data_IF_965313994532
#
_entry.id   IF_965313994532
#
_cell.length_a   1.000
_cell.length_b   1.000
_cell.length_c   1.000
_cell.angle_alpha   90.00
_cell.angle_beta   90.00
_cell.angle_gamma   90.00
#
_symmetry.space_group_name_H-M   'P 1'
#
loop_
_entity.id
_entity.type
_entity.pdbx_description
1 polymer ?
#
# COMPACT_ATOMS: atom_id res chain seq x y z
N UNK A 1 -3.78 20.71 -2.10
CA UNK A 1 -2.79 20.24 -0.90
C UNK A 1 -3.27 18.90 -0.66
N UNK A 2 -4.22 19.00 -0.22
CA UNK A 2 -4.91 17.57 0.67
C UNK A 2 -5.26 16.57 -0.35
N UNK A 3 -5.98 16.89 -1.40
CA UNK A 3 -6.69 16.06 -2.07
C UNK A 3 -4.93 15.77 -3.10
N UNK A 4 -3.81 16.40 -3.28
CA UNK A 4 -2.83 16.81 -4.69
C UNK A 4 -2.17 15.30 -3.30
N UNK A 5 -2.12 15.55 -1.55
CA UNK A 5 -1.34 14.37 -0.83
C UNK A 5 -2.03 13.41 -0.84
N UNK A 6 -3.53 13.14 -0.77
CA UNK A 6 -3.79 11.71 -1.20
C UNK A 6 -3.96 10.84 -2.09
N UNK A 7 -3.79 11.62 -3.61
CA UNK A 7 -3.09 11.35 -4.84
C UNK A 7 -1.87 10.76 -4.47
N UNK A 8 -1.05 11.32 -3.88
CA UNK A 8 0.44 11.09 -3.93
C UNK A 8 0.61 9.73 -2.47
N UNK A 9 -0.10 9.77 -1.80
CA UNK A 9 -0.13 8.69 -0.87
C UNK A 9 -0.70 7.83 -1.52
N UNK A 10 -1.22 7.44 -2.35
CA UNK A 10 -2.19 6.12 -2.97
C UNK A 10 -1.17 5.86 -3.92
N UNK A 11 0.10 6.90 -5.27
CA UNK A 11 0.78 6.88 -5.76
C UNK A 11 2.18 5.70 -5.12
N UNK A 12 2.39 6.51 -3.95
CA UNK A 12 3.45 6.11 -2.94
C UNK A 12 3.23 4.68 -2.45
N UNK A 13 1.89 4.42 -1.80
CA UNK A 13 1.93 2.46 -1.56
C UNK A 13 2.02 1.66 -2.49
N UNK A 14 1.52 2.03 -3.81
CA UNK A 14 1.09 1.24 -4.97
C UNK A 14 2.86 0.69 -5.22
N UNK A 15 3.55 1.54 -5.44
CA UNK A 15 5.04 1.06 -5.55
C UNK A 15 6.26 1.31 -4.66
N UNK A 16 5.86 1.13 -3.37
CA UNK A 16 7.05 1.23 -2.29
C UNK A 16 8.03 2.03 -2.16
N UNK A 17 7.85 3.65 -3.11
CA UNK A 17 8.88 4.47 -2.77
C UNK A 17 8.31 5.22 -1.48
N UNK A 18 9.82 5.18 -0.66
CA UNK A 18 9.34 6.02 0.42
C UNK A 18 10.47 7.03 0.87
N UNK A 19 10.47 8.07 -0.91
CA UNK A 19 10.20 9.97 -0.57
C UNK A 19 10.69 10.58 -1.74
N UNK A 20 9.51 11.14 -1.56
CA UNK A 20 9.46 12.97 -2.31
C UNK A 20 10.24 14.18 -1.62
N UNK A 21 11.35 14.32 -1.72
CA UNK A 21 12.00 16.06 -1.76
C UNK A 21 11.02 16.42 -2.87
N UNK A 22 10.32 17.47 -1.68
CA UNK A 22 9.21 18.84 -2.82
C UNK A 22 10.75 19.87 -3.14
N UNK A 23 10.81 19.97 -4.27
CA UNK A 23 11.66 21.57 -4.84
C UNK A 23 10.50 22.00 -5.60
N UNK A 24 9.85 23.08 -5.12
CA UNK A 24 9.03 23.81 -6.03
C UNK A 24 9.76 25.10 -7.05
N UNK A 25 9.63 24.49 -7.97
CA UNK A 25 10.48 25.95 -9.34
C UNK A 25 8.49 26.48 -9.70
N UNK A 26 8.35 27.56 -9.42
CA UNK A 26 7.51 28.37 -9.89
C UNK A 26 8.11 28.54 -11.42
N UNK A 27 7.70 28.39 -12.31
CA UNK A 27 7.91 29.12 -13.49
C UNK A 27 7.37 30.31 -14.21
N UNK A 28 8.02 31.25 -13.84
CA UNK A 28 7.28 32.78 -14.27
C UNK A 28 8.29 33.37 -15.17
N UNK A 29 7.51 33.61 -16.76
CA UNK A 29 7.96 33.72 -18.05
C UNK A 29 9.11 35.51 -17.69
N UNK A 30 9.94 35.34 -18.54
CA UNK A 30 10.92 36.21 -19.71
C UNK A 30 10.57 37.86 -19.34
N UNK A 31 11.56 38.79 -18.97
CA UNK A 31 11.82 39.75 -19.74
C UNK A 31 13.06 40.25 -19.74
N UNK A 32 13.87 40.62 -20.59
CA UNK A 32 15.59 40.77 -21.16
C UNK A 32 16.53 41.90 -20.06
N UNK A 33 17.57 41.64 -20.04
CA UNK A 33 18.82 42.70 -19.81
C UNK A 33 18.78 43.82 -18.83
N UNK A 34 20.23 43.93 -18.46
CA UNK A 34 21.71 43.19 -18.71
C UNK A 34 22.72 43.61 -17.14
N UNK A 35 23.89 43.00 -16.96
CA UNK A 35 24.37 42.67 -15.44
C UNK A 35 25.66 44.15 -14.85
N UNK A 36 25.37 43.77 -13.75
CA UNK A 36 26.71 44.94 -13.39
C UNK A 36 26.98 44.14 -11.90
N UNK A 37 28.13 43.92 -11.98
CA UNK A 37 29.36 43.85 -10.65
C UNK A 37 29.04 43.79 -9.24
N UNK A 38 30.12 42.59 -8.79
CA UNK A 38 31.05 42.50 -7.68
C UNK A 38 30.84 42.88 -6.68
N UNK A 39 30.52 42.11 -5.27
CA UNK A 39 31.50 42.25 -4.43
C UNK A 39 31.37 41.26 -2.90
N UNK A 40 32.19 40.34 -3.07
CA UNK A 40 32.56 39.42 -1.83
C UNK A 40 33.73 40.83 -0.95
N UNK A 41 33.56 40.68 0.48
CA UNK A 41 34.78 40.17 1.45
C UNK A 41 33.69 39.28 2.69
N UNK A 42 34.48 37.96 2.84
CA UNK A 42 35.71 37.66 3.47
C UNK A 42 35.74 37.57 4.93
N UNK A 43 36.15 36.68 5.76
CA UNK A 43 36.07 35.78 6.69
C UNK A 43 37.40 37.06 8.34
N UNK A 44 36.55 36.12 9.27
CA UNK A 44 37.59 36.50 10.48
C UNK A 44 37.27 35.53 11.49
N UNK A 45 38.60 34.50 11.71
CA UNK A 45 38.72 33.72 13.08
C UNK A 45 38.92 34.58 14.26
N UNK A 46 39.36 33.79 15.47
CA UNK A 46 39.73 33.63 16.63
C UNK A 46 39.06 33.91 17.78
N UNK A 47 39.50 33.01 19.27
CA UNK A 47 40.30 32.19 19.06
C UNK A 47 40.01 31.81 20.38
N UNK A 48 40.77 30.73 20.77
CA UNK A 48 40.77 29.85 22.14
C UNK A 48 40.89 30.76 23.43
N UNK A 49 40.55 30.44 24.91
CA UNK A 49 41.04 30.32 25.82
C UNK A 49 41.06 29.42 26.88
N UNK A 50 41.49 28.66 27.36
CA UNK A 50 41.71 27.87 28.34
C UNK A 50 41.63 28.64 30.02
N UNK A 51 41.05 27.89 30.75
CA UNK A 51 41.50 27.44 32.31
C UNK A 51 41.20 26.34 33.03
N UNK A 52 42.32 25.77 34.30
CA UNK A 52 41.88 24.88 34.68
C UNK A 52 41.74 24.46 35.98
N UNK A 53 41.42 23.73 36.75
CA UNK A 53 41.60 23.36 38.13
C UNK A 53 40.42 23.50 39.16
N UNK A 54 39.89 22.58 40.68
CA UNK A 54 40.67 21.31 41.04
C UNK A 54 39.56 20.67 41.73
N UNK A 55 40.32 19.50 42.39
CA UNK A 55 39.66 18.78 43.20
C UNK A 55 39.15 19.34 44.24
N UNK A 56 37.96 18.42 45.32
CA UNK A 56 38.39 17.21 46.06
C UNK A 56 37.27 16.32 46.78
N UNK A 57 37.26 15.54 47.09
CA UNK A 57 36.71 13.84 47.63
C UNK A 57 36.20 14.72 49.09
N UNK A 58 35.29 13.43 49.58
CA UNK A 58 35.18 12.66 50.68
C UNK A 58 33.69 12.58 50.66
N UNK A 59 33.86 10.59 50.86
CA UNK A 59 32.99 9.80 51.96
C UNK A 59 33.11 9.95 53.08
N UNK A 60 31.82 9.46 53.34
CA UNK A 60 32.23 7.92 54.36
C UNK A 60 31.05 7.58 54.48
N UNK A 61 31.28 6.27 54.25
CA UNK A 61 30.28 5.06 54.72
C UNK A 61 29.75 4.92 56.14
N UNK A 62 28.54 4.21 56.22
CA UNK A 62 28.82 2.64 56.90
C UNK A 62 27.92 1.53 56.13
N UNK A 63 27.94 0.34 56.15
CA UNK A 63 28.69 -0.86 56.80
C UNK A 63 27.79 -1.61 57.30
N UNK A 64 27.51 -3.32 56.85
CA UNK A 64 26.89 -4.26 56.95
C UNK A 64 25.40 -4.28 57.30
N UNK A 65 24.87 -5.47 56.95
CA UNK A 65 25.09 -7.00 57.08
C UNK A 65 24.26 -8.35 56.17
N UNK A 66 24.97 -9.20 56.41
CA UNK A 66 24.76 -10.79 55.57
C UNK A 66 23.27 -11.02 55.69
N UNK A 67 23.11 -12.03 54.43
CA UNK A 67 22.43 -13.36 53.82
C UNK A 67 21.78 -14.39 55.46
N UNK A 68 20.52 -14.80 54.82
CA UNK A 68 20.43 -16.29 54.77
C UNK A 68 19.59 -16.74 53.91
N UNK A 69 19.62 -17.82 53.41
CA UNK A 69 19.14 -18.68 52.16
C UNK A 69 17.79 -19.05 52.51
N UNK A 70 16.73 -19.62 51.48
CA UNK A 70 16.25 -20.96 51.26
C UNK A 70 15.61 -21.26 50.00
N UNK A 71 15.40 -21.95 49.36
CA UNK A 71 15.32 -23.10 49.18
C UNK A 71 16.09 -23.98 48.22
N UNK A 72 16.12 -25.90 48.42
CA UNK A 72 16.28 -26.63 47.42
C UNK A 72 15.37 -26.87 46.90
N UNK A 73 16.29 -28.29 45.84
CA UNK A 73 15.28 -28.79 44.78
C UNK A 73 14.73 -29.77 44.84
N UNK A 74 14.10 -30.19 43.83
CA UNK A 74 14.12 -31.37 43.26
C UNK A 74 13.52 -31.99 41.84
N UNK A 75 13.66 -32.00 40.40
CA UNK A 75 14.30 -33.68 40.52
C UNK A 75 13.08 -34.82 40.21
N UNK A 76 12.93 -34.85 38.66
CA UNK A 76 13.24 -36.48 38.09
C UNK A 76 12.50 -35.99 36.78
N UNK A 77 13.00 -36.08 35.54
CA UNK A 77 13.49 -37.89 34.99
C UNK A 77 12.62 -38.16 34.49
N UNK A 78 12.59 -38.92 32.90
CA UNK A 78 13.18 -39.29 31.64
C UNK A 78 12.26 -40.31 30.74
N UNK A 79 12.53 -39.97 29.68
CA UNK A 79 12.72 -41.00 28.67
C UNK A 79 12.30 -40.55 27.16
N UNK A 80 13.17 -41.36 26.58
CA UNK A 80 13.17 -41.56 24.61
C UNK A 80 12.42 -42.50 24.37
N UNK A 81 11.71 -42.09 23.07
CA UNK A 81 12.14 -43.89 22.06
C UNK A 81 12.46 -43.04 20.75
N UNK A 82 13.49 -44.21 20.00
CA UNK A 82 13.91 -44.29 18.96
C UNK A 82 13.56 -44.59 18.21
N UNK A 83 13.65 -44.32 16.64
CA UNK A 83 14.16 -45.28 15.23
C UNK A 83 13.26 -44.82 14.27
N UNK A 84 13.33 -45.14 12.89
CA UNK A 84 14.37 -45.13 12.28
C UNK A 84 14.58 -45.05 10.40
N UNK A 85 15.34 -44.32 9.59
CA UNK A 85 15.55 -45.03 8.60
C UNK A 85 16.21 -43.89 7.30
N UNK A 86 17.49 -44.57 6.98
CA UNK A 86 18.40 -43.98 6.17
C UNK A 86 18.01 -43.50 4.81
N UNK A 87 18.77 -42.91 3.70
CA UNK A 87 19.81 -42.35 3.54
C UNK A 87 19.72 -42.64 2.14
N UNK A 88 20.37 -41.90 1.05
CA UNK A 88 21.10 -42.45 -0.25
C UNK A 88 20.68 -40.75 -1.05
N UNK A 89 21.82 -39.88 -1.41
CA UNK A 89 23.31 -40.09 -1.78
C UNK A 89 23.75 -39.29 -3.26
N UNK A 90 24.32 -38.51 -2.60
CA UNK A 90 24.41 -37.07 -4.07
C UNK A 90 25.03 -38.17 -5.35
N UNK A 91 24.96 -36.90 -6.47
CA UNK A 91 25.86 -37.00 -7.39
C UNK A 91 25.51 -35.66 -8.59
N UNK A 92 25.72 -34.49 -8.23
CA UNK A 92 26.00 -33.17 -9.65
C UNK A 92 27.09 -34.16 -10.20
N UNK A 93 27.56 -33.43 -11.81
CA UNK A 93 28.32 -32.29 -12.04
C UNK A 93 27.54 -31.64 -13.48
N UNK A 94 28.05 -30.17 -13.19
CA UNK A 94 28.19 -29.41 -14.31
C UNK A 94 29.08 -30.24 -15.75
N UNK A 95 28.89 -29.49 -16.93
CA UNK A 95 29.19 -28.11 -17.69
C UNK A 95 29.05 -28.70 -19.30
N UNK A 96 28.95 -27.88 -20.31
CA UNK A 96 29.66 -27.62 -21.39
C UNK A 96 28.76 -27.51 -22.47
N UNK A 97 28.84 -26.20 -23.32
CA UNK A 97 28.32 -25.99 -24.68
C UNK A 97 30.10 -26.20 -25.58
N UNK A 98 30.05 -26.82 -26.89
CA UNK A 98 30.24 -25.12 -27.83
C UNK A 98 29.44 -25.74 -29.06
N UNK A 99 29.66 -24.74 -29.93
CA UNK A 99 28.79 -24.37 -31.01
C UNK A 99 29.35 -25.10 -32.07
N UNK A 100 28.98 -25.76 -33.55
CA UNK A 100 28.99 -25.45 -34.74
C UNK A 100 28.09 -25.53 -36.10
N UNK A 101 28.28 -24.38 -36.67
CA UNK A 101 27.12 -24.33 -38.23
C UNK A 101 28.67 -24.93 -39.44
N UNK A 102 28.46 -25.16 -40.37
CA UNK A 102 27.94 -23.85 -41.53
C UNK A 102 27.48 -24.75 -43.00
N UNK A 103 26.88 -23.78 -43.05
CA UNK A 103 26.43 -23.70 -45.36
C UNK A 103 26.13 -24.91 -46.19
N UNK A 104 25.27 -24.57 -47.00
CA UNK A 104 25.05 -23.29 -47.94
C UNK A 104 24.46 -23.95 -49.08
N UNK A 105 23.27 -23.06 -49.64
CA UNK A 105 23.14 -22.66 -51.19
C UNK A 105 22.92 -23.51 -51.93
N UNK A 106 21.74 -23.49 -52.86
CA UNK A 106 21.36 -22.87 -54.02
C UNK A 106 20.32 -23.12 -54.92
N UNK A 107 19.79 -21.80 -55.58
CA UNK A 107 19.08 -21.36 -56.48
C UNK A 107 18.02 -22.07 -56.85
N UNK A 108 16.73 -21.92 -57.43
CA UNK A 108 16.27 -21.16 -58.05
C UNK A 108 16.08 -21.51 -60.07
N UNK A 109 15.36 -21.45 -60.23
CA UNK A 109 14.56 -21.28 -61.43
C UNK A 109 13.42 -21.50 -62.30
N UNK A 110 13.15 -20.50 -62.78
CA UNK A 110 11.99 -20.27 -63.70
C UNK A 110 10.81 -20.83 -64.57
N UNK A 111 9.71 -20.74 -64.37
CA UNK A 111 8.91 -20.96 -65.82
C UNK A 111 7.54 -20.44 -65.64
N UNK A 112 7.16 -19.99 -66.42
CA UNK A 112 5.85 -18.62 -66.44
C UNK A 112 4.96 -19.06 -68.21
N UNK A 113 4.10 -18.91 -67.50
CA UNK A 113 2.74 -18.55 -68.55
C UNK A 113 2.43 -20.35 -69.62
N UNK A 114 0.90 -20.06 -69.80
CA UNK A 114 0.43 -19.38 -70.61
C UNK A 114 -1.94 -19.73 -70.24
N UNK A 115 -2.20 -19.19 -69.88
CA UNK A 115 -3.73 -18.72 -70.61
C UNK A 115 -4.76 -20.08 -71.32
N UNK A 116 -5.94 -20.68 -70.66
CA UNK A 116 -7.24 -19.76 -71.41
C UNK A 116 -8.32 -21.02 -70.71
N UNK A 117 -9.59 -20.21 -70.54
CA UNK A 117 -10.82 -20.57 -70.68
C UNK A 117 -11.78 -21.39 -69.74
N UNK A 118 -12.39 -21.13 -69.34
CA UNK A 118 -13.75 -22.01 -68.20
C UNK A 118 -14.86 -22.14 -69.91
N UNK A 119 -15.75 -22.75 -69.44
CA UNK A 119 -17.14 -22.36 -68.90
C UNK A 119 -17.32 -24.09 -68.24
N UNK A 120 -17.80 -23.34 -66.59
CA UNK A 120 -19.06 -23.84 -65.87
C UNK A 120 -19.60 -25.52 -66.16
N UNK A 121 -19.60 -26.53 -65.12
CA UNK A 121 -20.48 -27.15 -64.65
C UNK A 121 -20.56 -27.20 -62.93
N UNK A 122 -21.85 -26.57 -62.79
CA UNK A 122 -22.40 -26.90 -61.31
C UNK A 122 -22.58 -28.23 -60.79
N UNK A 123 -22.12 -28.41 -59.75
CA UNK A 123 -22.74 -29.31 -59.07
C UNK A 123 -21.78 -29.33 -57.69
N UNK A 124 -22.11 -29.16 -56.74
CA UNK A 124 -22.31 -29.76 -55.40
C UNK A 124 -22.69 -28.85 -54.19
N UNK A 125 -23.73 -29.23 -54.16
CA UNK A 125 -24.42 -29.05 -53.38
C UNK A 125 -24.22 -30.29 -51.71
N UNK A 126 -23.04 -30.14 -51.46
CA UNK A 126 -22.86 -30.87 -50.11
C UNK A 126 -21.37 -30.26 -49.87
N UNK A 127 -21.47 -29.75 -48.04
CA UNK A 127 -20.68 -29.43 -47.17
C UNK A 127 -21.16 -27.85 -46.60
N UNK A 128 -22.23 -28.46 -45.40
CA UNK A 128 -22.62 -27.13 -44.16
C UNK A 128 -21.60 -28.20 -43.12
N UNK A 129 -20.54 -27.67 -43.46
CA UNK A 129 -19.70 -28.12 -42.29
C UNK A 129 -20.31 -26.94 -41.08
N UNK A 130 -20.97 -28.05 -39.93
CA UNK A 130 -21.39 -27.14 -38.69
C UNK A 130 -21.01 -26.08 -38.96
N UNK A 131 -21.78 -24.78 -38.51
CA UNK A 131 -21.12 -23.66 -37.70
C UNK A 131 -20.55 -23.61 -36.49
N UNK A 132 -19.37 -23.44 -37.00
CA UNK A 132 -18.38 -23.40 -35.36
C UNK A 132 -19.26 -22.44 -34.75
N UNK A 133 -19.73 -23.18 -33.19
CA UNK A 133 -20.30 -22.50 -32.59
C UNK A 133 -19.45 -20.82 -31.73
N UNK A 134 -19.71 -19.87 -32.42
CA UNK A 134 -18.88 -18.38 -32.24
C UNK A 134 -18.63 -18.50 -30.76
N UNK A 135 -17.56 -19.10 -29.98
CA UNK A 135 -17.54 -18.76 -28.85
C UNK A 135 -17.68 -16.97 -28.69
N UNK A 136 -18.38 -16.96 -27.22
CA UNK A 136 -18.25 -15.62 -27.23
C UNK A 136 -17.42 -15.29 -25.75
N UNK A 137 -17.23 -13.85 -26.03
CA UNK A 137 -16.18 -13.68 -24.48
C UNK A 137 -17.05 -14.10 -23.41
N UNK A 138 -15.68 -14.43 -22.17
CA UNK A 138 -16.72 -14.57 -20.82
C UNK A 138 -17.03 -13.58 -20.38
N UNK A 139 -16.35 -12.62 -20.78
CA UNK A 139 -16.47 -11.23 -20.30
C UNK A 139 -18.15 -10.21 -20.65
N UNK A 140 -18.55 -10.13 -19.61
CA UNK A 140 -20.42 -9.56 -20.00
C UNK A 140 -19.90 -7.91 -20.28
N UNK A 141 -19.10 -7.32 -19.46
CA UNK A 141 -18.79 -5.77 -19.40
C UNK A 141 -17.92 -5.68 -20.74
N UNK A 142 -18.28 -5.27 -21.51
CA UNK A 142 -16.81 -4.72 -22.87
C UNK A 142 -16.02 -3.68 -22.16
N UNK A 143 -16.04 -3.16 -21.19
CA UNK A 143 -14.89 -2.22 -21.08
C UNK A 143 -14.20 -3.06 -20.09
N UNK A 144 -14.26 -4.16 -19.41
CA UNK A 144 -13.77 -4.92 -18.57
C UNK A 144 -13.01 -5.86 -19.54
N UNK A 145 -13.42 -6.09 -20.55
CA UNK A 145 -12.86 -7.17 -21.15
C UNK A 145 -11.80 -6.23 -21.82
N UNK A 146 -11.72 -5.37 -22.58
CA UNK A 146 -10.81 -4.40 -22.72
C UNK A 146 -9.97 -4.14 -22.17
N UNK A 147 -9.81 -4.29 -20.69
CA UNK A 147 -8.75 -4.08 -19.51
C UNK A 147 -8.39 -5.45 -19.29
N UNK A 148 -9.22 -6.49 -19.26
CA UNK A 148 -8.46 -7.77 -19.61
C UNK A 148 -7.46 -8.20 -21.07
N UNK A 149 -8.38 -7.79 -21.75
CA UNK A 149 -7.63 -8.56 -23.12
C UNK A 149 -6.29 -7.56 -23.41
N UNK A 150 -5.77 -6.48 -22.66
CA UNK A 150 -4.27 -5.84 -21.97
C UNK A 150 -3.73 -6.65 -21.87
N UNK A 151 -4.06 -7.87 -20.77
CA UNK A 151 -3.23 -8.61 -20.12
C UNK A 151 -2.73 -9.78 -20.73
N UNK A 152 -3.89 -10.44 -22.03
CA UNK A 152 -3.57 -10.91 -22.61
C UNK A 152 -2.82 -11.31 -23.83
N UNK A 153 -1.58 -11.68 -23.64
CA UNK A 153 -0.87 -11.02 -24.79
C UNK A 153 -1.73 -11.77 -26.35
N UNK A 154 -1.68 -13.06 -26.58
CA UNK A 154 -2.04 -14.03 -27.66
C UNK A 154 -3.50 -13.13 -28.12
N UNK A 155 -4.11 -12.55 -27.64
CA UNK A 155 -5.52 -11.67 -28.51
C UNK A 155 -5.26 -10.09 -28.15
N UNK A 156 -4.48 -9.63 -27.45
CA UNK A 156 -4.29 -8.23 -27.54
C UNK A 156 -4.69 -7.04 -28.09
N UNK A 157 -4.44 -7.63 -29.49
CA UNK A 157 -4.55 -6.87 -31.05
C UNK A 157 -5.37 -7.56 -32.18
N UNK A 158 -6.19 -8.46 -31.96
CA UNK A 158 -7.13 -9.05 -32.24
C UNK A 158 -8.58 -9.06 -31.70
N UNK A 159 -9.50 -9.47 -32.74
CA UNK A 159 -11.57 -9.60 -32.11
C UNK A 159 -11.59 -10.67 -31.40
N UNK A 160 -10.24 -11.91 -31.06
CA UNK A 160 -10.71 -13.24 -30.93
C UNK A 160 -11.04 -13.24 -29.75
N UNK A 161 -12.58 -14.33 -29.03
CA UNK A 161 -12.86 -13.80 -27.81
C UNK A 161 -12.25 -14.28 -26.72
N UNK A 162 -12.10 -13.82 -25.39
CA UNK A 162 -11.20 -13.81 -24.96
C UNK A 162 -11.84 -15.50 -24.01
N UNK A 163 -11.44 -16.25 -23.56
CA UNK A 163 -12.13 -17.57 -22.60
C UNK A 163 -11.02 -17.73 -21.42
N UNK A 164 -11.69 -18.57 -20.61
CA UNK A 164 -11.45 -18.64 -19.46
C UNK A 164 -10.07 -19.54 -19.73
N UNK A 165 -9.46 -20.20 -20.05
CA UNK A 165 -7.82 -20.64 -20.64
C UNK A 165 -7.04 -19.69 -21.09
N UNK A 166 -7.37 -18.30 -21.36
CA UNK A 166 -6.38 -17.33 -21.83
C UNK A 166 -6.44 -16.40 -21.10
N UNK A 167 -7.36 -16.16 -19.66
CA UNK A 167 -6.97 -15.37 -18.64
C UNK A 167 -6.75 -16.44 -17.24
N UNK A 168 -6.34 -17.90 -17.36
CA UNK A 168 -5.87 -18.40 -15.79
C UNK A 168 -4.91 -18.08 -15.71
N UNK A 169 -4.16 -17.39 -16.47
CA UNK A 169 -2.78 -16.73 -15.84
C UNK A 169 -1.91 -15.72 -15.79
N UNK A 170 -3.57 -15.12 -15.73
CA UNK A 170 -3.18 -13.63 -15.65
C UNK A 170 -2.84 -13.34 -14.12
N UNK A 171 -2.16 -12.40 -13.94
CA UNK A 171 -1.27 -11.74 -12.55
C UNK A 171 -2.28 -10.39 -12.24
N UNK A 172 -3.08 -9.90 -13.39
CA UNK A 172 -2.82 -8.41 -13.34
C UNK A 172 -3.94 -7.70 -13.62
N UNK A 173 -4.95 -6.98 -13.63
CA UNK A 173 -6.04 -6.30 -14.56
C UNK A 173 -5.99 -5.09 -13.98
N UNK A 174 -5.59 -3.37 -14.94
CA UNK A 174 -5.57 -2.58 -14.90
C UNK A 174 -6.97 -2.10 -15.89
N UNK A 175 -7.98 -1.27 -15.40
CA UNK A 175 -9.10 -0.35 -15.89
C UNK A 175 -9.65 0.62 -15.26
N UNK A 176 -8.62 1.92 -14.97
CA UNK A 176 -9.03 3.03 -14.73
C UNK A 176 -10.09 3.87 -15.23
N UNK A 177 -11.53 4.52 -15.26
CA UNK A 177 -11.86 5.55 -15.13
C UNK A 177 -12.30 4.58 -17.04
N UNK A 178 -12.82 3.60 -16.49
CA UNK A 178 -13.53 2.59 -18.28
C UNK A 178 -15.23 2.45 -17.99
N UNK A 179 -15.88 2.89 -16.65
CA UNK A 179 -17.02 3.16 -16.69
C UNK A 179 -17.13 1.33 -16.53
N UNK A 180 -16.52 0.79 -16.17
CA UNK A 180 -16.91 -0.93 -15.50
C UNK A 180 -17.78 -1.11 -14.77
N UNK A 181 -19.12 -1.39 -15.03
CA UNK A 181 -19.76 -2.24 -13.78
C UNK A 181 -20.12 -3.80 -13.86
N UNK A 182 -19.54 -4.49 -14.28
CA UNK A 182 -19.90 -5.88 -14.22
C UNK A 182 -17.79 -6.47 -13.96
N UNK A 183 -17.94 -7.14 -12.80
CA UNK A 183 -16.60 -7.93 -12.30
C UNK A 183 -16.84 -9.59 -13.41
N UNK A 184 -17.51 -9.95 -13.80
CA UNK A 184 -18.15 -11.11 -14.24
C UNK A 184 -17.35 -11.45 -15.58
N UNK A 185 -16.77 -12.24 -15.49
CA UNK A 185 -15.53 -13.25 -15.87
C UNK A 185 -14.38 -13.39 -15.16
N UNK A 186 -13.76 -12.76 -13.86
CA UNK A 186 -12.65 -12.59 -13.47
C UNK A 186 -12.74 -13.42 -12.44
N UNK A 187 -13.91 -14.38 -12.39
CA UNK A 187 -13.57 -15.60 -11.80
C UNK A 187 -12.53 -16.62 -12.11
N UNK A 188 -12.72 -16.37 -13.48
CA UNK A 188 -12.01 -17.57 -14.07
C UNK A 188 -10.30 -17.06 -14.07
N UNK A 189 -9.75 -15.89 -13.50
CA UNK A 189 -8.46 -15.62 -13.36
C UNK A 189 -7.66 -15.66 -12.16
N UNK A 190 -7.21 -17.01 -12.18
CA UNK A 190 -7.31 -17.90 -10.65
C UNK A 190 -5.84 -17.73 -10.51
N UNK A 191 -4.92 -16.79 -11.07
CA UNK A 191 -3.87 -16.52 -10.58
C UNK A 191 -3.37 -14.88 -10.71
N UNK A 192 -4.93 -14.64 -10.44
CA UNK A 192 -5.42 -12.43 -10.34
C UNK A 192 -4.50 -12.27 -8.84
N UNK A 193 -3.62 -11.51 -8.82
CA UNK A 193 -2.83 -11.07 -7.89
C UNK A 193 -2.93 -9.20 -7.65
N UNK A 194 -3.46 -8.52 -8.90
CA UNK A 194 -3.92 -7.47 -8.46
C UNK A 194 -4.82 -7.12 -9.49
N UNK A 195 -5.96 -6.20 -8.71
CA UNK A 195 -6.56 -5.31 -9.53
C UNK A 195 -6.93 -3.93 -9.41
N UNK A 196 -7.01 -3.30 -10.28
CA UNK A 196 -7.12 -1.37 -10.33
C UNK A 196 -7.69 -1.02 -10.75
N UNK A 197 -9.27 -0.69 -10.74
CA UNK A 197 -10.60 -0.70 -11.11
C UNK A 197 -11.00 0.83 -10.67
N UNK A 198 -10.27 1.39 -10.76
CA UNK A 198 -10.54 2.78 -9.80
C UNK A 198 -11.59 3.53 -10.69
N UNK A 199 -12.26 4.49 -10.20
CA UNK A 199 -13.31 5.53 -10.80
C UNK A 199 -13.98 4.57 -11.85
N UNK A 200 -14.89 3.69 -11.21
CA UNK A 200 -15.86 3.23 -12.20
C UNK A 200 -17.25 3.04 -11.36
N UNK A 201 -17.95 2.00 -11.85
CA UNK A 201 -19.21 1.58 -11.80
C UNK A 201 -19.68 0.37 -10.84
N UNK A 202 -18.70 -0.02 -10.70
CA UNK A 202 -18.49 -1.17 -9.67
C UNK A 202 -19.68 -1.35 -8.59
N UNK A 203 -20.24 -2.65 -8.35
CA UNK A 203 -21.14 -2.42 -6.78
C UNK A 203 -21.31 -4.15 -6.91
N UNK A 204 -21.01 -4.82 -7.22
CA UNK A 204 -20.98 -6.62 -6.83
C UNK A 204 -19.42 -7.26 -6.92
N UNK A 205 -19.07 -6.94 -6.10
CA UNK A 205 -17.90 -7.97 -5.73
C UNK A 205 -17.54 -9.89 -5.74
N UNK A 206 -19.33 -10.11 -5.87
CA UNK A 206 -18.97 -11.65 -5.89
C UNK A 206 -18.31 -12.78 -6.71
N UNK A 207 -17.95 -11.91 -7.77
CA UNK A 207 -17.00 -12.45 -9.14
C UNK A 207 -15.01 -12.81 -8.97
N UNK A 208 -14.94 -12.19 -7.63
CA UNK A 208 -14.17 -12.12 -6.96
C UNK A 208 -13.45 -12.36 -5.91
N UNK A 209 -14.63 -13.24 -5.56
CA UNK A 209 -14.73 -13.86 -3.74
C UNK A 209 -13.64 -15.04 -3.77
N UNK A 210 -13.82 -15.52 -4.52
CA UNK A 210 -12.72 -17.30 -4.54
C UNK A 210 -11.13 -16.28 -5.17
N UNK A 211 -10.62 -15.45 -5.73
CA UNK A 211 -9.52 -14.77 -6.22
C UNK A 211 -8.64 -15.19 -4.91
N UNK A 212 -8.15 -16.40 -4.07
CA UNK A 212 -7.54 -15.78 -2.66
C UNK A 212 -5.74 -15.42 -3.10
N UNK A 213 -5.26 -15.51 -4.05
CA UNK A 213 -4.37 -14.91 -4.87
C UNK A 213 -4.16 -13.25 -4.53
N UNK A 214 -5.43 -12.51 -4.47
CA UNK A 214 -5.10 -10.91 -4.51
C UNK A 214 -4.66 -10.68 -3.40
N UNK A 215 -3.48 -9.63 -3.59
CA UNK A 215 -3.03 -8.97 -2.87
C UNK A 215 -2.50 -7.58 -2.62
N UNK A 216 -3.36 -6.92 -3.87
CA UNK A 216 -3.08 -5.60 -4.31
C UNK A 216 -5.11 -5.00 -4.82
N UNK A 217 -5.82 -4.54 -4.16
CA UNK A 217 -7.15 -3.96 -4.83
C UNK A 217 -7.44 -2.62 -4.97
N UNK A 218 -7.40 -2.13 -5.76
CA UNK A 218 -7.85 -0.80 -5.68
C UNK A 218 -9.04 -0.77 -6.48
N UNK A 219 -10.45 -0.27 -5.68
CA UNK A 219 -11.94 -0.60 -6.18
C UNK A 219 -12.10 1.05 -5.58
N UNK A 220 -10.90 2.07 -5.31
CA UNK A 220 -11.88 3.65 -5.34
C UNK A 220 -12.74 4.32 -6.39
N UNK A 221 -13.31 4.96 -5.79
CA UNK A 221 -14.30 5.73 -6.21
C UNK A 221 -15.62 4.96 -7.29
N UNK A 222 -16.27 4.03 -6.59
CA UNK A 222 -17.37 3.13 -7.17
C UNK A 222 -18.67 3.09 -6.73
N UNK A 223 -19.52 2.08 -6.69
CA UNK A 223 -20.65 1.74 -5.70
C UNK A 223 -20.70 1.21 -5.01
N UNK A 224 -19.74 0.48 -4.59
CA UNK A 224 -19.72 -0.92 -3.51
C UNK A 224 -20.38 -0.31 -2.02
N UNK A 225 -21.13 -1.30 -1.44
CA UNK A 225 -22.17 -1.06 -0.29
C UNK A 225 -21.50 -2.49 0.52
N UNK A 226 -21.51 -3.44 -0.24
CA UNK A 226 -20.79 -4.81 0.48
C UNK A 226 -19.55 -5.38 -0.10
N UNK A 227 -18.75 -5.52 1.08
CA UNK A 227 -17.31 -6.17 0.94
C UNK A 227 -17.24 -7.10 1.44
N UNK A 228 -18.36 -8.30 1.83
CA UNK A 228 -18.55 -9.78 2.19
C UNK A 228 -18.12 -10.91 1.21
N UNK A 229 -18.12 -10.47 -0.04
CA UNK A 229 -17.13 -10.98 -0.95
C UNK A 229 -15.62 -11.25 -0.45
N UNK A 230 -14.93 -10.01 -0.16
CA UNK A 230 -13.68 -10.13 0.19
C UNK A 230 -12.98 -10.97 1.17
N UNK A 231 -13.85 -11.31 2.54
CA UNK A 231 -14.22 -12.32 3.70
C UNK A 231 -12.81 -13.24 3.72
N UNK A 232 -12.84 -13.94 2.67
CA UNK A 232 -11.84 -15.11 2.63
C UNK A 232 -10.31 -14.52 1.61
N UNK A 233 -10.44 -13.49 1.27
CA UNK A 233 -8.98 -13.34 1.22
C UNK A 233 -7.46 -12.51 1.31
N UNK A 234 -7.11 -13.65 2.07
CA UNK A 234 -6.04 -13.50 3.55
C UNK A 234 -5.05 -13.05 2.70
N UNK A 235 -4.59 -13.09 1.61
CA UNK A 235 -3.43 -12.76 0.99
C UNK A 235 -3.43 -11.25 0.22
N UNK A 236 -4.45 -10.29 0.92
CA UNK A 236 -4.46 -9.12 0.52
C UNK A 236 -3.22 -8.49 1.40
N UNK A 237 -2.62 -7.57 0.84
CA UNK A 237 -1.94 -6.78 1.66
C UNK A 237 -2.01 -4.96 1.51
N UNK A 238 -2.53 -4.80 0.05
CA UNK A 238 -3.21 -3.31 0.07
C UNK A 238 -4.66 -3.67 -0.24
N UNK A 239 -5.08 -2.86 0.17
CA UNK A 239 -6.87 -2.19 -0.21
C UNK A 239 -7.50 -1.35 0.16
N UNK A 240 -7.39 -0.37 -1.48
CA UNK A 240 -8.38 0.89 -1.21
C UNK A 240 -10.00 0.54 -1.59
N UNK A 241 -10.60 1.15 -0.74
CA UNK A 241 -12.20 1.20 -0.99
C UNK A 241 -12.92 2.45 -1.05
N UNK A 242 -11.95 3.63 -0.73
CA UNK A 242 -12.55 5.17 -0.50
C UNK A 242 -13.31 5.25 -1.67
N UNK A 243 -14.06 6.35 -1.30
CA UNK A 243 -15.58 7.05 -2.29
C UNK A 243 -15.98 6.06 -2.78
N UNK A 244 -16.75 4.79 -1.76
CA UNK A 244 -17.64 4.09 -1.81
C UNK A 244 -18.74 4.11 -0.96
N UNK A 245 -19.82 3.66 -0.32
CA UNK A 245 -20.69 3.41 0.30
C UNK A 245 -20.85 2.32 1.58
N UNK A 246 -19.71 1.77 2.03
CA UNK A 246 -19.55 0.86 2.77
C UNK A 246 -19.76 1.42 4.20
N UNK A 247 -20.43 0.87 4.81
CA UNK A 247 -20.87 1.07 6.30
C UNK A 247 -19.99 0.06 7.62
N UNK A 248 -19.75 -1.56 6.39
CA UNK A 248 -19.20 -2.54 7.48
C UNK A 248 -18.04 -3.02 6.87
N UNK A 249 -16.87 -2.69 7.97
CA UNK A 249 -15.19 -3.31 7.37
C UNK A 249 -15.10 -4.69 8.06
N UNK A 250 -15.86 -5.47 9.13
CA UNK A 250 -16.31 -6.63 9.39
C UNK A 250 -15.40 -8.07 8.71
N UNK A 251 -15.90 -8.08 7.12
CA UNK A 251 -15.11 -8.62 6.18
C UNK A 251 -13.43 -8.45 6.05
N UNK A 252 -12.69 -7.66 6.46
CA UNK A 252 -11.41 -7.61 6.30
C UNK A 252 -10.56 -8.36 7.14
N UNK A 253 -11.06 -8.47 8.86
CA UNK A 253 -11.12 -8.88 9.50
C UNK A 253 -9.61 -10.16 9.94
N UNK A 254 -10.00 -11.27 8.60
CA UNK A 254 -9.14 -12.26 8.83
C UNK A 254 -7.99 -11.62 7.94
N UNK A 255 -7.20 -10.12 6.92
CA UNK A 255 -6.36 -9.91 6.09
C UNK A 255 -5.18 -9.65 7.37
N UNK A 256 -4.44 -10.56 7.90
CA UNK A 256 -3.58 -10.54 8.65
C UNK A 256 -2.38 -9.73 8.30
N UNK A 257 -2.24 -10.11 6.82
CA UNK A 257 -1.08 -9.32 6.00
C UNK A 257 -1.52 -7.87 5.56
N UNK A 258 -2.61 -7.48 5.96
CA UNK A 258 -2.58 -6.29 5.44
C UNK A 258 -1.77 -5.14 5.81
N UNK A 259 -1.51 -4.22 5.23
CA UNK A 259 -0.35 -3.46 5.67
C UNK A 259 -0.92 -1.92 5.07
N UNK A 260 -1.91 -2.02 3.67
CA UNK A 260 -2.25 -0.55 3.65
C UNK A 260 -4.08 -0.58 3.18
N UNK A 261 -4.75 0.07 4.36
CA UNK A 261 -6.54 -0.06 4.63
C UNK A 261 -6.95 1.55 4.06
N UNK A 262 -6.95 1.66 2.61
CA UNK A 262 -8.13 3.34 2.60
C UNK A 262 -9.10 2.98 2.24
N UNK A 263 -9.97 3.19 3.12
CA UNK A 263 -11.88 3.13 2.90
C UNK A 263 -12.38 4.94 3.24
N UNK A 264 -11.73 5.69 2.81
CA UNK A 264 -12.02 7.40 2.88
C UNK A 264 -13.21 7.64 2.40
N UNK A 265 -14.20 8.54 2.92
CA UNK A 265 -15.13 9.22 1.97
C UNK A 265 -16.00 7.67 1.78
N UNK A 266 -16.92 7.24 2.86
CA UNK A 266 -17.67 6.29 3.07
C UNK A 266 -18.43 6.47 4.44
N UNK A 267 -19.28 5.56 4.74
CA UNK A 267 -20.38 5.23 5.81
C UNK A 267 -20.02 4.50 7.17
N UNK A 268 -18.84 4.80 7.39
CA UNK A 268 -18.00 4.32 8.26
C UNK A 268 -18.48 4.97 9.78
N UNK A 269 -19.02 3.96 10.82
CA UNK A 269 -19.10 4.29 12.44
C UNK A 269 -18.23 3.98 12.93
N UNK A 270 -17.82 2.78 13.00
CA UNK A 270 -17.16 1.89 13.53
C UNK A 270 -16.20 1.02 12.36
N UNK A 271 -14.94 1.11 13.48
CA UNK A 271 -13.25 0.14 12.64
C UNK A 271 -13.31 -0.71 14.04
N UNK A 272 -13.32 -1.40 14.67
CA UNK A 272 -13.38 -2.18 16.03
C UNK A 272 -12.73 -3.38 15.04
N UNK A 273 -12.45 -3.79 13.85
CA UNK A 273 -11.78 -4.67 13.19
C UNK A 273 -10.89 -4.32 12.82
N UNK A 274 -10.35 -3.23 12.42
CA UNK A 274 -8.58 -2.58 12.54
C UNK A 274 -7.84 -3.20 13.57
N UNK A 275 -7.89 -3.31 14.91
CA UNK A 275 -7.63 -3.79 15.83
C UNK A 275 -6.65 -5.41 15.65
N UNK A 276 -7.83 -6.21 15.02
CA UNK A 276 -7.35 -7.42 14.58
C UNK A 276 -6.11 -7.36 12.88
N UNK A 277 -5.56 -5.85 13.01
CA UNK A 277 -4.78 -6.02 11.63
C UNK A 277 -3.10 -5.42 11.80
N UNK A 278 -2.41 -6.09 12.48
CA UNK A 278 -1.47 -6.04 13.27
C UNK A 278 -0.24 -5.17 12.45
N UNK A 279 0.19 -5.77 11.16
CA UNK A 279 0.85 -4.95 10.22
C UNK A 279 0.32 -3.90 9.68
N UNK A 280 -0.51 -3.23 9.80
CA UNK A 280 -0.60 -2.02 9.42
C UNK A 280 -0.21 -1.17 9.56
N UNK A 281 0.63 -0.26 8.52
CA UNK A 281 1.44 0.96 8.50
C UNK A 281 0.72 1.86 7.87
N UNK A 282 -0.57 1.79 7.35
CA UNK A 282 -0.42 3.11 6.71
C UNK A 282 -2.69 2.99 7.10
N UNK A 283 -3.55 4.14 7.55
CA UNK A 283 -4.71 3.86 7.44
C UNK A 283 -5.28 5.17 7.26
N UNK A 284 -6.16 4.88 6.37
CA UNK A 284 -7.02 6.20 6.07
C UNK A 284 -8.62 5.72 5.95
N UNK A 285 -9.17 6.46 6.91
CA UNK A 285 -10.67 6.27 7.41
C UNK A 285 -11.35 7.83 7.46
N UNK A 286 -10.57 8.87 6.56
CA UNK A 286 -10.80 10.67 6.38
C UNK A 286 -12.45 10.30 6.02
N UNK A 287 -13.22 11.53 6.39
CA UNK A 287 -14.64 11.73 5.94
C UNK A 287 -15.58 10.34 5.95
N UNK A 288 -15.68 9.90 7.05
CA UNK A 288 -16.58 8.78 7.60
C UNK A 288 -17.23 9.56 9.16
N UNK A 289 -17.82 8.43 9.58
CA UNK A 289 -18.74 9.20 11.07
C UNK A 289 -17.79 8.48 12.20
N UNK A 290 -17.15 8.05 12.43
CA UNK A 290 -16.30 7.46 13.38
C UNK A 290 -16.18 8.48 14.54
N UNK A 291 -16.42 7.58 15.82
CA UNK A 291 -16.24 8.30 17.06
C UNK A 291 -14.95 7.83 18.15
N UNK A 292 -14.99 6.57 17.61
CA UNK A 292 -14.06 5.84 18.37
C UNK A 292 -12.63 5.55 17.83
N UNK A 293 -11.38 6.19 18.27
CA UNK A 293 -10.58 5.59 17.31
C UNK A 293 -9.49 4.82 18.56
N UNK A 294 -10.02 3.61 19.55
CA UNK A 294 -9.47 2.95 20.34
C UNK A 294 -8.62 1.84 19.90
N UNK A 295 -9.84 1.16 18.52
CA UNK A 295 -9.09 0.27 17.64
C UNK A 295 -8.01 0.19 17.12
N UNK A 296 -7.48 1.64 16.98
CA UNK A 296 -5.87 1.69 16.58
C UNK A 296 -4.96 2.01 17.26
N UNK A 297 -5.04 1.69 18.77
CA UNK A 297 -4.16 2.01 19.90
C UNK A 297 -2.61 1.14 19.66
N UNK A 298 -3.01 -0.44 19.21
CA UNK A 298 -2.51 -1.76 19.08
C UNK A 298 -1.68 -1.52 18.04
N UNK A 299 -2.16 -0.53 17.35
CA UNK A 299 -0.58 -0.39 16.16
C UNK A 299 0.19 -0.11 15.85
N UNK A 300 1.27 -0.77 16.60
CA UNK A 300 2.86 0.21 16.48
C UNK A 300 3.36 -0.04 15.68
N UNK A 301 3.09 -0.68 14.11
CA UNK A 301 3.29 -0.04 13.21
C UNK A 301 3.11 1.09 11.72
N UNK A 302 2.03 1.69 12.98
CA UNK A 302 0.90 2.48 12.21
C UNK A 302 2.21 4.25 12.05
N UNK A 303 2.44 3.76 10.85
CA UNK A 303 3.15 5.35 10.09
C UNK A 303 2.23 6.27 9.69
N UNK A 304 1.08 6.15 9.12
CA UNK A 304 0.27 7.46 8.56
C UNK A 304 -1.14 6.75 9.14
N UNK A 305 -1.85 7.81 9.73
CA UNK A 305 -3.03 8.12 10.43
C UNK A 305 -3.32 9.47 9.67
N UNK A 306 -4.81 8.84 8.96
CA UNK A 306 -5.60 9.77 8.01
C UNK A 306 -7.22 10.19 8.73
N UNK A 307 -7.68 10.30 9.46
CA UNK A 307 -9.32 10.03 10.25
C UNK A 307 -9.80 12.08 10.05
N UNK A 308 -9.66 12.73 8.81
CA UNK A 308 -10.26 14.17 8.75
C UNK A 308 -11.52 14.10 8.42
N UNK A 309 -12.36 14.19 9.05
CA UNK A 309 -13.53 14.71 8.74
C UNK A 309 -14.68 13.65 9.41
N UNK A 310 -14.32 13.31 10.27
CA UNK A 310 -15.07 12.47 11.49
C UNK A 310 -15.44 13.40 12.49
N UNK A 311 -15.74 12.82 14.05
CA UNK A 311 -16.48 12.90 15.14
C UNK A 311 -15.54 12.54 16.16
N UNK A 312 -14.56 12.24 15.55
CA UNK A 312 -13.48 11.84 17.21
C UNK A 312 -13.17 12.99 17.45
N UNK A 313 -13.20 12.84 19.10
CA UNK A 313 -12.84 13.52 20.50
C UNK A 313 -11.53 13.80 21.20
N UNK A 314 -10.82 12.37 21.09
CA UNK A 314 -10.41 12.19 22.25
C UNK A 314 -8.67 11.28 21.24
N UNK A 315 -7.46 12.17 22.09
CA UNK A 315 -5.98 11.54 20.98
C UNK A 315 -5.80 10.52 21.94
N UNK A 316 -6.26 10.08 23.05
CA UNK A 316 -5.73 8.88 23.90
C UNK A 316 -5.53 7.77 23.23
N UNK A 317 -6.25 7.20 21.97
CA UNK A 317 -5.50 6.32 21.34
C UNK A 317 -4.26 6.13 20.72
N UNK A 318 -4.03 7.26 20.41
CA UNK A 318 -2.68 7.85 19.14
C UNK A 318 -1.70 8.15 20.39
N UNK A 319 -1.14 7.97 21.52
CA UNK A 319 -0.33 8.42 22.47
C UNK A 319 0.34 7.04 22.01
N UNK A 320 0.19 6.14 21.89
CA UNK A 320 1.06 4.79 21.99
C UNK A 320 1.45 4.55 20.37
N UNK A 321 1.22 5.36 19.59
CA UNK A 321 1.48 5.39 17.97
C UNK A 321 2.95 5.84 17.93
N UNK A 322 3.76 5.07 18.12
CA UNK A 322 5.08 6.11 18.25
C UNK A 322 6.51 5.64 16.77
N UNK A 323 5.87 5.13 15.63
CA UNK A 323 5.89 5.20 14.29
C UNK A 323 5.19 6.31 13.71
N UNK A 324 4.53 7.06 14.41
CA UNK A 324 3.93 7.78 13.49
C UNK A 324 4.58 9.08 12.37
N UNK A 325 4.72 8.80 11.19
CA UNK A 325 5.34 10.06 10.56
C UNK A 325 4.22 11.31 10.11
N UNK A 326 2.82 10.87 9.77
CA UNK A 326 1.80 11.88 9.45
C UNK A 326 0.50 11.15 10.07
N UNK A 327 -0.14 12.05 11.01
CA UNK A 327 -1.31 12.29 11.76
C UNK A 327 -2.18 13.45 10.60
N UNK A 328 -3.55 13.22 10.28
CA UNK A 328 -4.01 13.88 10.00
C UNK A 328 -5.34 13.74 10.50
N UNK A 329 -6.19 14.54 11.13
CA UNK A 329 -7.07 14.66 12.01
C UNK A 329 -8.24 15.72 11.91
N UNK A 330 -7.66 16.39 10.74
CA UNK A 330 -8.40 17.83 10.58
C UNK A 330 -10.28 17.82 10.62
N UNK A 331 -10.95 18.74 11.14
CA UNK A 331 -12.58 18.89 10.61
C UNK A 331 -12.74 17.69 12.15
N UNK A 332 -12.38 17.26 13.10
CA UNK A 332 -13.03 16.33 13.99
C UNK A 332 -13.48 17.05 15.39
N UNK A 333 -13.82 16.94 16.19
CA UNK A 333 -14.36 17.60 17.26
C UNK A 333 -13.25 17.25 18.75
N UNK A 334 -11.93 17.41 18.03
CA UNK A 334 -11.23 17.39 19.27
C UNK A 334 -10.52 18.60 19.90
N UNK A 335 -10.61 19.44 21.20
CA UNK A 335 -10.28 19.69 22.22
C UNK A 335 -8.71 19.84 22.90
N UNK A 336 -8.79 18.43 23.47
CA UNK A 336 -7.63 18.61 24.12
C UNK A 336 -6.16 17.93 23.01
N UNK A 337 -5.44 18.56 23.38
CA UNK A 337 -3.90 18.05 22.73
C UNK A 337 -2.88 17.36 23.51
N UNK A 338 -3.42 17.46 24.83
CA UNK A 338 -2.15 17.07 25.86
C UNK A 338 -2.38 15.49 25.58
N UNK A 339 -2.95 14.54 25.05
CA UNK A 339 -2.25 13.51 24.86
C UNK A 339 -1.50 12.71 23.86
N UNK A 340 -1.33 13.78 22.59
CA UNK A 340 -0.47 14.34 22.26
C UNK A 340 0.75 14.42 22.15
N UNK A 341 0.96 15.69 22.73
CA UNK A 341 1.58 16.59 24.12
C UNK A 341 2.72 15.46 24.84
N UNK A 342 1.87 14.89 25.67
CA UNK A 342 2.99 14.18 26.44
C UNK A 342 3.06 13.02 26.08
N UNK A 343 2.65 12.21 24.69
CA UNK A 343 3.49 11.53 24.23
C UNK A 343 4.79 12.26 23.48
N UNK A 344 5.17 12.89 22.52
CA UNK A 344 6.02 13.96 22.07
C UNK A 344 6.99 14.39 22.95
N UNK A 345 6.65 14.58 24.08
CA UNK A 345 7.55 15.09 25.57
C UNK A 345 8.34 13.68 25.40
N UNK A 346 7.74 12.55 25.93
CA UNK A 346 8.29 11.14 26.27
C UNK A 346 9.19 10.89 25.12
N UNK A 347 9.21 11.32 23.96
CA UNK A 347 9.53 10.98 23.07
C UNK A 347 11.12 11.72 22.82
N UNK A 348 10.94 13.08 23.21
CA UNK A 348 12.32 13.93 23.34
C UNK A 348 12.72 13.31 24.55
N UNK A 349 12.53 12.80 25.96
CA UNK A 349 12.89 12.45 27.00
C UNK A 349 14.12 11.22 26.99
N UNK A 350 13.41 10.60 25.44
CA UNK A 350 14.32 9.07 25.09
C UNK A 350 15.22 9.49 23.91
N UNK A 351 14.86 8.35 23.05
CA UNK A 351 16.08 8.34 21.59
C UNK A 351 15.08 8.95 20.64
N UNK A 352 14.34 10.15 20.55
CA UNK A 352 13.56 10.90 19.61
C UNK A 352 13.39 10.40 18.57
N UNK A 353 12.48 8.86 18.61
CA UNK A 353 12.65 7.94 17.24
C UNK A 353 11.36 8.86 16.70
N UNK A 354 10.28 9.33 17.27
CA UNK A 354 8.75 9.90 16.20
C UNK A 354 8.54 11.53 16.53
N UNK A 355 8.83 12.12 17.44
CA UNK A 355 8.37 13.75 17.07
C UNK A 355 9.07 14.61 16.43
N UNK A 356 10.45 14.03 16.08
CA UNK A 356 10.65 14.85 14.99
C UNK A 356 10.75 14.89 13.77
N UNK A 357 10.13 13.98 13.25
CA UNK A 357 9.83 13.30 11.84
C UNK A 357 8.16 13.17 12.01
N UNK A 358 7.33 13.61 13.43
CA UNK A 358 5.75 14.01 13.05
C UNK A 358 5.51 15.23 12.18
N UNK A 359 4.32 14.78 11.34
CA UNK A 359 3.81 15.65 11.10
C UNK A 359 2.04 15.54 11.46
N UNK A 360 1.56 16.78 12.07
CA UNK A 360 0.48 16.99 12.19
C UNK A 360 -0.47 17.95 11.59
N UNK A 361 -1.58 17.44 10.84
CA UNK A 361 -2.84 18.04 10.72
C UNK A 361 -3.88 18.40 11.36
N UNK A 362 -4.21 19.69 11.77
CA UNK A 362 -5.29 19.96 12.60
C UNK A 362 -6.75 20.71 12.79
N UNK A 363 -6.24 21.08 11.60
CA UNK A 363 -7.10 22.52 10.69
C UNK A 363 -8.71 22.26 11.03
N UNK A 364 -9.47 22.86 11.79
CA UNK A 364 -10.85 22.90 11.76
C UNK A 364 -11.57 21.80 13.10
N UNK A 365 -10.66 21.54 13.80
CA UNK A 365 -10.70 21.19 15.32
C UNK A 365 -11.38 22.40 16.29
N UNK A 366 -11.72 22.35 17.44
CA UNK A 366 -13.23 22.78 18.07
C UNK A 366 -11.84 23.12 19.44
N UNK A 367 -10.38 24.02 18.78
CA UNK A 367 -9.71 24.09 19.96
C UNK A 367 -9.92 25.48 20.12
N UNK A 368 -9.90 25.79 21.40
CA UNK A 368 -9.93 27.10 21.61
C UNK A 368 -8.18 27.98 21.48
N UNK A 369 -8.19 29.28 21.13
CA UNK A 369 -7.18 30.08 20.31
C UNK A 369 -5.74 29.50 21.04
N UNK A 370 -6.03 29.92 22.56
CA UNK A 370 -4.86 29.69 23.52
C UNK A 370 -4.41 28.19 23.63
N UNK A 371 -5.58 27.33 24.04
CA UNK A 371 -5.38 26.15 23.88
C UNK A 371 -4.29 25.72 22.56
N UNK A 372 -4.48 26.09 21.50
CA UNK A 372 -3.89 25.61 20.38
C UNK A 372 -2.29 25.96 20.50
N UNK A 373 -2.55 27.75 20.29
CA UNK A 373 -1.03 28.18 20.15
C UNK A 373 0.48 27.58 21.33
N UNK A 374 -0.61 27.52 22.61
CA UNK A 374 0.37 26.67 23.58
C UNK A 374 0.79 24.99 23.41
N UNK A 375 0.09 24.49 22.77
CA UNK A 375 -0.21 22.80 22.50
C UNK A 375 0.84 22.90 21.12
N UNK A 376 0.56 23.95 20.50
CA UNK A 376 1.60 24.14 19.22
C UNK A 376 2.81 24.54 19.09
N UNK A 377 3.08 25.51 19.98
CA UNK A 377 4.60 25.96 20.59
C UNK A 377 5.28 24.80 21.42
N UNK A 378 4.55 23.51 22.38
CA UNK A 378 4.75 22.69 23.13
C UNK A 378 5.31 21.53 22.04
N UNK A 379 4.88 21.12 20.93
CA UNK A 379 5.06 20.15 19.64
C UNK A 379 6.47 20.34 18.72
N UNK A 380 5.89 21.58 18.62
CA UNK A 380 7.23 22.80 17.14
C UNK A 380 8.43 22.43 18.27
N UNK A 381 8.53 22.60 20.00
CA UNK A 381 9.89 22.44 20.72
C UNK A 381 10.15 21.47 20.44
N UNK A 382 9.33 20.06 20.17
CA UNK A 382 9.83 18.83 20.33
C UNK A 382 10.62 18.59 19.08
N UNK A 383 10.18 19.00 17.37
CA UNK A 383 10.51 18.82 16.27
C UNK A 383 9.41 18.80 15.76
N UNK A 384 7.88 18.75 16.02
CA UNK A 384 6.75 18.15 15.36
C UNK A 384 6.61 19.93 14.10
N UNK A 385 6.26 18.70 13.34
CA UNK A 385 5.74 20.20 12.27
C UNK A 385 4.02 19.66 12.27
N UNK A 386 3.60 20.98 12.85
CA UNK A 386 2.22 21.28 12.89
C UNK A 386 1.44 22.39 11.69
N UNK A 387 0.56 21.73 11.02
CA UNK A 387 -0.33 22.28 9.92
C UNK A 387 -1.64 22.50 10.82
N UNK A 388 -2.38 23.92 10.82
CA UNK A 388 -3.37 24.57 10.95
C UNK A 388 -4.66 24.86 9.95
N UNK A 389 -3.98 24.97 9.19
CA UNK A 389 -4.96 25.57 7.95
C UNK A 389 -5.71 24.75 7.08
#
# INVERSE_FOLDING_TARGET
>A
MIAELHRHLRFAALFGLTTLVWTATSTNTIADDPPADQKKPAAAQAKEGSEKATEKKNDPAPAKEADAKKDDAKKEDDKKEKEDAKKDGDKKPDSDKPAAKPDAAKKADSGKKTDAKKPAANKNEADKKPAAATVKSIFADEALEDAVRREVFAKRYNDEPITASDVAKISRVVGIDQKITSLEGLQHCKELMLIDLRDNAISDLSPIANLKRLQSVSLSDNKIRDIGPLKDLTSMQYLDLSGNKIADLSPVANMSNLRTLYAADNRLTDIAVVAKLPKLWSLDVAKNQIRDLRPVSGLSWLTTLEFSGNQIDSLKPVAGLTDLKMLLMSRNQVKDLSPLVDACRKDAESDRRFAPYLQVYLGGNPLDEKTLQNAKAELESFGVDVFVK
#
